data_IF_090503231784
#
_entry.id   IF_090503231784
#
_cell.length_a   1.000
_cell.length_b   1.000
_cell.length_c   1.000
_cell.angle_alpha   90.00
_cell.angle_beta   90.00
_cell.angle_gamma   90.00
#
_symmetry.space_group_name_H-M   'P 1'
#
loop_
_entity.id
_entity.type
_entity.pdbx_description
1 polymer ?
#
# COMPACT_ATOMS: atom_id res chain seq x y z
N UNK A 1 1.19 -13.63 -6.83
CA UNK A 1 0.16 -14.07 -7.71
C UNK A 1 -1.40 -13.70 -7.25
N UNK A 2 -1.94 -13.28 -7.99
CA UNK A 2 -3.43 -13.15 -7.60
C UNK A 2 -4.34 -14.28 -7.61
N UNK A 3 -4.10 -15.63 -6.64
CA UNK A 3 -5.11 -16.56 -6.69
C UNK A 3 -6.34 -16.57 -6.21
N UNK A 4 -7.26 -17.05 -6.46
CA UNK A 4 -8.68 -16.52 -5.68
C UNK A 4 -9.15 -18.03 -5.02
N UNK A 5 -8.70 -17.75 -3.52
CA UNK A 5 -9.26 -18.48 -2.61
C UNK A 5 -10.20 -18.43 -1.94
N UNK A 6 -11.25 -19.45 -1.94
CA UNK A 6 -12.21 -19.32 -0.73
C UNK A 6 -11.76 -20.08 0.85
N UNK A 7 -12.19 -19.78 1.70
CA UNK A 7 -12.23 -20.65 3.05
C UNK A 7 -13.24 -21.10 3.22
N UNK A 8 -13.12 -22.14 3.28
CA UNK A 8 -14.72 -23.14 3.86
C UNK A 8 -14.44 -23.25 5.46
N UNK A 9 -15.68 -22.53 5.70
CA UNK A 9 -15.74 -22.13 7.18
C UNK A 9 -16.40 -23.39 8.30
N UNK A 10 -16.61 -24.39 7.94
CA UNK A 10 -16.52 -25.55 8.50
C UNK A 10 -15.22 -26.40 9.17
N UNK A 11 -14.51 -26.87 7.72
CA UNK A 11 -13.00 -27.49 7.76
C UNK A 11 -12.10 -26.37 7.94
N UNK A 12 -12.14 -25.11 7.81
CA UNK A 12 -10.72 -23.90 8.12
C UNK A 12 -10.16 -24.07 7.16
N UNK A 13 -10.21 -25.43 6.12
CA UNK A 13 -9.27 -24.86 4.69
C UNK A 13 -9.63 -24.21 3.43
N UNK A 14 -8.80 -23.54 3.21
CA UNK A 14 -8.50 -22.79 2.16
C UNK A 14 -8.36 -23.64 0.74
N UNK A 15 -8.82 -23.01 -0.37
CA UNK A 15 -9.17 -23.58 -1.52
C UNK A 15 -9.09 -22.93 -2.78
N UNK A 16 -8.78 -22.84 -4.07
CA UNK A 16 -8.58 -22.31 -5.20
C UNK A 16 -9.24 -22.49 -5.71
N UNK A 17 -9.89 -21.95 -6.42
CA UNK A 17 -11.19 -21.94 -7.94
C UNK A 17 -10.57 -22.09 -8.59
N UNK A 18 -11.45 -23.04 -9.48
CA UNK A 18 -11.18 -23.67 -11.05
C UNK A 18 -12.09 -22.37 -11.53
N UNK A 19 -10.99 -22.31 -12.52
CA UNK A 19 -11.35 -21.29 -13.68
C UNK A 19 -12.63 -21.90 -14.59
N UNK A 20 -12.65 -22.43 -14.49
CA UNK A 20 -14.02 -23.39 -15.47
C UNK A 20 -15.27 -22.75 -15.23
N UNK A 21 -15.53 -22.20 -15.84
CA UNK A 21 -17.44 -21.70 -15.82
C UNK A 21 -17.32 -20.23 -14.94
N UNK A 22 -15.75 -20.21 -14.52
CA UNK A 22 -15.52 -18.09 -14.05
C UNK A 22 -15.82 -16.95 -14.58
N UNK A 23 -17.01 -17.02 -14.32
CA UNK A 23 -17.29 -15.53 -15.62
C UNK A 23 -16.98 -14.20 -14.38
N UNK A 24 -17.14 -13.26 -15.30
CA UNK A 24 -16.99 -11.83 -15.05
C UNK A 24 -17.92 -11.54 -13.73
N UNK A 25 -18.98 -11.99 -13.67
CA UNK A 25 -20.26 -11.84 -12.98
C UNK A 25 -19.98 -12.45 -11.20
N UNK A 26 -18.62 -13.55 -11.47
CA UNK A 26 -18.35 -14.12 -9.90
C UNK A 26 -16.78 -13.21 -9.75
N UNK A 27 -16.29 -13.07 -11.01
CA UNK A 27 -15.19 -12.07 -10.70
C UNK A 27 -15.94 -10.55 -9.89
N UNK A 28 -16.88 -9.71 -9.94
CA UNK A 28 -17.27 -8.83 -9.56
C UNK A 28 -17.97 -9.33 -8.09
N UNK A 29 -18.41 -10.06 -8.15
CA UNK A 29 -19.03 -10.40 -6.20
C UNK A 29 -17.53 -10.75 -5.70
N UNK A 30 -16.50 -11.45 -5.98
CA UNK A 30 -15.56 -11.83 -5.46
C UNK A 30 -14.85 -10.60 -4.88
N UNK A 31 -14.86 -9.63 -5.74
CA UNK A 31 -13.89 -8.49 -5.26
C UNK A 31 -14.93 -7.29 -4.84
N UNK A 32 -16.16 -7.30 -4.67
CA UNK A 32 -16.89 -6.99 -4.01
C UNK A 32 -17.17 -7.16 -2.49
N UNK A 33 -16.62 -8.91 -1.82
CA UNK A 33 -17.00 -9.21 -0.98
C UNK A 33 -15.17 -8.35 -0.28
N UNK A 34 -14.64 -8.89 -1.19
CA UNK A 34 -12.88 -8.36 -0.63
C UNK A 34 -12.52 -6.84 -0.14
N UNK A 35 -14.02 -5.99 -0.81
CA UNK A 35 -14.06 -4.65 -0.99
C UNK A 35 -13.79 -3.38 -1.89
N UNK A 36 -13.58 -3.92 -2.59
CA UNK A 36 -13.43 -3.05 -4.24
C UNK A 36 -14.67 -3.12 -4.93
N UNK A 37 -14.57 -1.96 -5.73
CA UNK A 37 -15.66 -1.23 -5.93
C UNK A 37 -15.56 -1.12 -7.47
N UNK A 38 -14.93 -1.57 -8.48
CA UNK A 38 -14.13 -1.22 -9.82
C UNK A 38 -13.65 -2.28 -10.34
N UNK A 39 -14.07 -2.34 -11.43
CA UNK A 39 -13.56 -3.41 -13.06
C UNK A 39 -12.08 -4.42 -12.31
N UNK A 40 -13.04 -5.87 -12.23
CA UNK A 40 -12.66 -6.70 -11.75
C UNK A 40 -12.49 -7.53 -13.18
N UNK A 41 -10.78 -7.73 -13.19
CA UNK A 41 -10.76 -9.48 -14.24
C UNK A 41 -9.99 -10.57 -13.58
N UNK A 42 -10.38 -11.19 -14.64
CA UNK A 42 -9.65 -12.47 -14.77
C UNK A 42 -9.10 -13.23 -15.27
N UNK A 43 -8.10 -13.97 -15.08
CA UNK A 43 -7.34 -15.16 -16.09
C UNK A 43 -7.35 -16.32 -15.29
N UNK A 44 -6.80 -17.32 -16.49
CA UNK A 44 -6.25 -18.79 -15.66
C UNK A 44 -4.76 -18.55 -15.72
N UNK A 45 -4.82 -19.39 -14.36
CA UNK A 45 -3.39 -19.78 -14.12
C UNK A 45 -2.96 -21.36 -13.43
N UNK A 46 -1.69 -21.50 -13.40
CA UNK A 46 -1.04 -22.61 -13.80
C UNK A 46 -0.84 -22.89 -11.82
N UNK A 47 -1.45 -24.02 -11.16
CA UNK A 47 -1.80 -23.79 -9.81
C UNK A 47 0.15 -23.48 -9.40
N UNK A 48 0.29 -23.55 -8.28
CA UNK A 48 1.63 -23.53 -7.62
C UNK A 48 1.32 -24.59 -6.55
N UNK A 49 2.69 -25.48 -5.69
CA UNK A 49 2.34 -26.27 -5.01
C UNK A 49 1.83 -25.75 -3.57
N UNK A 50 1.61 -24.51 -3.32
CA UNK A 50 0.72 -23.70 -2.19
C UNK A 50 -0.78 -24.36 -2.75
N UNK A 51 -1.20 -24.41 -3.84
CA UNK A 51 -2.61 -24.84 -4.05
C UNK A 51 -2.61 -25.87 -5.08
N UNK A 52 -3.31 -26.84 -4.32
CA UNK A 52 -3.78 -27.94 -4.92
C UNK A 52 -5.17 -27.99 -5.12
N UNK A 53 -5.60 -27.70 -6.63
CA UNK A 53 -7.40 -27.59 -6.70
C UNK A 53 -7.81 -29.16 -5.59
N UNK A 54 -8.61 -28.48 -5.47
CA UNK A 54 -9.65 -29.40 -4.65
C UNK A 54 -9.88 -30.91 -5.27
N UNK A 55 -9.25 -32.06 -4.40
CA UNK A 55 -9.58 -33.06 -4.99
C UNK A 55 -11.23 -33.26 -5.49
N UNK A 56 -11.50 -34.05 -7.00
CA UNK A 56 -12.71 -33.98 -7.45
C UNK A 56 -13.86 -34.84 -6.38
N UNK A 57 -14.70 -33.42 -6.37
CA UNK A 57 -15.85 -34.08 -5.42
C UNK A 57 -16.83 -34.55 -6.77
N UNK A 58 -17.31 -35.80 -7.05
CA UNK A 58 -18.29 -36.17 -7.79
C UNK A 58 -19.14 -35.14 -9.11
N UNK A 59 -19.31 -34.07 -8.39
CA UNK A 59 -19.95 -33.10 -9.30
C UNK A 59 -19.13 -31.84 -9.96
N UNK A 60 -18.31 -31.51 -9.94
CA UNK A 60 -17.57 -29.97 -9.90
C UNK A 60 -15.95 -30.35 -10.55
N UNK A 61 -15.50 -31.46 -11.55
CA UNK A 61 -14.09 -31.93 -11.71
C UNK A 61 -13.91 -30.33 -12.44
N UNK A 62 -12.06 -29.82 -11.91
CA UNK A 62 -11.65 -28.65 -12.73
C UNK A 62 -10.92 -29.26 -14.05
N UNK A 63 -11.90 -29.37 -15.56
CA UNK A 63 -11.16 -29.65 -16.38
C UNK A 63 -10.25 -29.29 -17.14
N UNK A 64 -9.72 -27.75 -16.70
CA UNK A 64 -8.67 -26.97 -17.24
C UNK A 64 -7.41 -27.41 -16.47
N UNK A 65 -7.46 -27.59 -15.24
CA UNK A 65 -6.60 -27.71 -14.21
C UNK A 65 -5.83 -26.36 -13.92
N UNK A 66 -6.62 -25.09 -14.29
CA UNK A 66 -6.12 -23.57 -14.24
C UNK A 66 -6.96 -22.88 -12.98
N UNK A 67 -6.56 -22.80 -12.12
CA UNK A 67 -7.33 -21.41 -11.42
C UNK A 67 -7.56 -20.14 -11.57
N UNK A 68 -8.11 -19.59 -10.90
CA UNK A 68 -8.91 -18.07 -10.89
C UNK A 68 -7.39 -17.53 -10.36
N UNK A 69 -6.69 -16.30 -11.28
CA UNK A 69 -5.96 -14.93 -10.94
C UNK A 69 -7.30 -14.59 -11.12
N UNK A 70 -7.07 -13.70 -9.79
CA UNK A 70 -8.59 -12.13 -10.12
C UNK A 70 -7.59 -10.92 -9.69
N UNK A 71 -7.83 -10.14 -10.61
CA UNK A 71 -7.25 -8.86 -10.06
C UNK A 71 -8.54 -7.93 -9.72
N UNK A 72 -8.37 -7.21 -8.70
CA UNK A 72 -9.93 -6.43 -8.37
C UNK A 72 -9.65 -4.95 -8.57
N UNK A 73 -8.16 -4.33 -9.03
CA UNK A 73 -7.87 -2.94 -8.84
C UNK A 73 -7.01 -3.39 -10.46
N UNK A 74 -7.68 -2.71 -11.49
CA UNK A 74 -6.80 -2.25 -13.09
C UNK A 74 -6.17 -1.13 -12.93
N UNK A 75 -4.64 -0.93 -12.96
CA UNK A 75 -3.93 0.39 -13.22
C UNK A 75 -3.48 0.75 -11.57
N UNK A 76 -3.60 -0.22 -10.80
CA UNK A 76 -2.33 0.04 -9.68
C UNK A 76 -0.76 0.21 -10.07
N UNK A 77 0.21 0.71 -9.42
CA UNK A 77 1.22 0.13 -9.08
C UNK A 77 1.94 0.08 -10.20
N UNK A 78 1.59 1.26 -11.87
CA UNK A 78 1.91 1.46 -12.96
C UNK A 78 3.11 2.69 -12.48
N UNK A 79 4.13 2.70 -12.87
CA UNK A 79 5.28 3.52 -12.47
C UNK A 79 6.05 3.52 -13.77
N UNK A 80 6.23 4.93 -14.39
CA UNK A 80 7.50 5.53 -15.25
C UNK A 80 8.92 5.19 -14.79
N UNK A 81 9.49 4.71 -13.97
CA UNK A 81 10.73 4.55 -13.03
C UNK A 81 11.57 4.50 -13.91
N UNK A 82 12.57 4.74 -13.90
CA UNK A 82 13.95 4.41 -14.82
C UNK A 82 14.94 3.67 -13.45
N UNK A 83 15.76 2.69 -14.37
CA UNK A 83 17.21 2.66 -13.13
C UNK A 83 18.09 3.01 -11.94
N UNK A 84 18.10 2.51 -10.84
CA UNK A 84 19.08 2.70 -9.61
C UNK A 84 19.42 4.12 -9.23
N UNK A 85 19.32 4.79 -8.93
CA UNK A 85 19.89 6.15 -7.97
C UNK A 85 19.89 5.45 -6.35
N UNK A 86 21.26 5.37 -6.02
CA UNK A 86 21.76 5.37 -4.60
C UNK A 86 21.88 6.50 -3.91
N UNK A 87 21.34 6.51 -2.28
CA UNK A 87 21.28 7.89 -1.75
C UNK A 87 20.12 8.87 -2.26
N UNK A 88 19.34 9.38 -1.21
CA UNK A 88 18.22 10.16 -1.32
C UNK A 88 18.27 11.05 -2.86
N UNK A 89 17.65 11.00 -4.20
CA UNK A 89 17.54 11.76 -4.82
C UNK A 89 16.41 12.70 -5.20
N UNK A 90 16.44 13.62 -6.14
CA UNK A 90 14.92 14.30 -6.46
C UNK A 90 14.12 13.02 -7.72
N UNK A 91 12.99 13.02 -7.39
CA UNK A 91 11.93 12.06 -7.75
C UNK A 91 11.19 12.79 -8.58
N UNK A 92 10.55 12.27 -9.53
CA UNK A 92 9.81 12.69 -10.52
C UNK A 92 8.08 11.91 -10.02
N UNK A 93 7.64 12.61 -9.80
CA UNK A 93 6.01 12.18 -9.75
C UNK A 93 5.59 11.41 -10.67
N UNK A 94 5.55 11.40 -11.48
CA UNK A 94 5.60 10.22 -12.71
C UNK A 94 6.36 8.62 -12.25
N UNK A 95 7.12 8.74 -11.59
CA UNK A 95 7.53 7.62 -10.96
C UNK A 95 7.37 7.19 -9.77
N UNK A 96 6.83 7.87 -9.01
CA UNK A 96 5.50 7.79 -7.52
C UNK A 96 4.09 8.25 -7.54
N UNK A 97 3.75 8.22 -8.66
CA UNK A 97 2.24 8.44 -8.74
C UNK A 97 1.29 8.71 -7.96
N UNK A 98 1.25 7.48 -6.99
CA UNK A 98 0.36 7.99 -5.70
C UNK A 98 0.97 8.63 -4.29
N UNK A 99 2.66 8.88 -4.58
CA UNK A 99 2.55 9.95 -3.36
C UNK A 99 1.60 10.97 -3.12
N UNK A 100 1.19 11.40 -1.94
CA UNK A 100 0.88 12.11 -2.03
C UNK A 100 0.93 13.70 -0.53
N UNK A 101 0.80 14.70 -0.50
CA UNK A 101 1.16 15.78 0.38
C UNK A 101 -0.14 15.58 1.49
N UNK A 102 -0.61 15.50 2.45
CA UNK A 102 -1.62 15.72 3.52
C UNK A 102 -1.00 16.73 4.34
N UNK A 103 -1.90 17.83 4.17
CA UNK A 103 -1.88 19.36 4.69
C UNK A 103 -2.97 19.59 5.35
N UNK A 104 -2.90 20.12 6.61
CA UNK A 104 -3.69 20.95 7.82
C UNK A 104 -3.54 22.25 7.38
N UNK A 105 -4.51 23.42 7.12
CA UNK A 105 -4.36 24.76 6.97
C UNK A 105 -3.24 25.11 5.82
N UNK A 106 -3.07 24.50 5.09
CA UNK A 106 -1.88 24.74 4.16
C UNK A 106 -0.33 24.55 4.20
N UNK A 107 -0.47 23.39 5.57
CA UNK A 107 1.05 23.04 5.61
C UNK A 107 1.04 21.67 5.17
N UNK A 108 2.11 21.47 5.10
CA UNK A 108 2.36 19.68 5.03
C UNK A 108 2.80 19.47 6.46
N UNK A 109 2.19 18.37 6.42
CA UNK A 109 2.21 17.26 8.04
C UNK A 109 2.92 15.80 7.34
N UNK A 110 2.25 15.21 6.64
CA UNK A 110 2.42 13.73 6.38
C UNK A 110 2.76 13.34 4.83
N UNK A 111 3.37 12.34 4.70
CA UNK A 111 2.76 11.16 3.32
C UNK A 111 1.75 10.97 3.25
N UNK A 112 1.45 10.28 2.25
CA UNK A 112 0.16 9.48 1.59
C UNK A 112 0.22 8.66 0.84
N UNK A 113 -0.22 7.54 0.48
CA UNK A 113 -0.09 6.72 -0.81
C UNK A 113 -1.72 6.47 -1.42
N UNK A 114 -2.06 7.10 -2.33
CA UNK A 114 -3.39 6.34 -2.93
C UNK A 114 -3.09 5.57 -3.42
N UNK A 115 -4.67 4.65 -2.97
CA UNK A 115 -5.16 3.22 -2.91
C UNK A 115 -6.00 3.13 -3.82
N UNK A 116 -7.06 4.48 -3.88
CA UNK A 116 -8.36 4.15 -4.91
C UNK A 116 -8.39 5.74 -5.43
N UNK A 117 -9.01 6.49 -6.37
CA UNK A 117 -9.11 7.75 -6.46
C UNK A 117 -10.11 8.27 -5.66
N UNK A 118 -10.79 7.45 -4.53
CA UNK A 118 -11.46 8.30 -3.58
C UNK A 118 -10.64 8.02 -1.99
N UNK A 119 -9.87 7.25 -2.13
CA UNK A 119 -9.15 7.05 -0.68
C UNK A 119 -7.27 7.04 -0.77
N UNK A 120 -7.18 7.39 0.42
CA UNK A 120 -5.90 7.86 0.80
C UNK A 120 -4.55 7.01 2.16
N UNK A 121 -4.37 6.00 1.54
CA UNK A 121 -3.82 5.45 3.15
C UNK A 121 -2.58 6.07 3.77
N UNK A 122 -2.58 6.39 5.02
CA UNK A 122 -1.34 7.19 5.96
C UNK A 122 -1.35 6.47 6.97
N UNK A 123 -0.97 7.01 7.89
CA UNK A 123 -0.34 7.17 9.54
C UNK A 123 -1.40 7.86 10.53
N UNK A 124 -1.72 7.03 11.24
CA UNK A 124 -2.71 7.20 12.44
C UNK A 124 -1.71 8.58 12.79
N UNK A 125 -0.78 8.68 13.31
CA UNK A 125 -0.10 9.69 14.11
C UNK A 125 -0.23 10.92 13.55
N UNK A 126 -0.17 11.10 11.85
CA UNK A 126 -0.52 11.71 11.41
C UNK A 126 -1.75 13.10 11.88
N UNK A 127 -2.66 12.46 12.32
CA UNK A 127 -3.71 13.28 12.91
C UNK A 127 -4.39 13.60 14.43
N UNK A 128 -3.06 13.07 15.04
CA UNK A 128 -3.15 13.14 17.21
C UNK A 128 -3.20 15.24 17.33
N UNK A 129 -2.82 15.21 16.95
CA UNK A 129 -2.56 17.10 17.02
C UNK A 129 -3.78 17.66 16.07
N UNK A 130 -4.06 17.59 15.02
CA UNK A 130 -5.33 18.37 14.16
C UNK A 130 -6.35 17.12 13.91
N UNK A 131 -6.97 17.42 15.08
CA UNK A 131 -8.50 16.52 14.65
C UNK A 131 -9.69 16.99 13.83
N UNK A 132 -9.03 18.54 13.05
CA UNK A 132 -10.49 19.59 12.41
C UNK A 132 -10.19 18.93 10.90
N UNK A 133 -11.22 17.85 10.20
CA UNK A 133 -11.03 17.22 9.31
C UNK A 133 -11.22 18.67 8.21
N UNK A 134 -12.38 19.49 8.44
CA UNK A 134 -12.21 20.40 7.51
C UNK A 134 -11.04 21.35 7.39
N UNK A 135 -9.84 21.08 7.95
CA UNK A 135 -8.86 21.80 7.86
C UNK A 135 -7.71 21.37 6.74
N UNK A 136 -8.06 19.79 6.51
CA UNK A 136 -7.10 19.00 5.76
C UNK A 136 -7.45 18.88 4.53
N UNK A 137 -6.57 18.81 3.70
CA UNK A 137 -6.51 19.00 2.22
C UNK A 137 -5.43 17.77 1.55
N UNK A 138 -6.21 17.04 0.70
CA UNK A 138 -4.70 16.84 0.23
C UNK A 138 -4.34 17.02 -1.44
N UNK A 139 -2.90 17.03 -1.19
CA UNK A 139 -1.89 17.49 -2.84
C UNK A 139 -1.60 16.11 -3.44
N UNK A 140 -1.75 16.04 -4.66
CA UNK A 140 -1.33 15.02 -5.76
C UNK A 140 -0.88 15.89 -7.23
N UNK A 141 -0.20 14.59 -7.80
CA UNK A 141 0.30 14.81 -8.85
C UNK A 141 1.32 15.99 -9.48
N UNK A 142 2.01 16.37 -7.94
CA UNK A 142 3.13 17.12 -8.39
C UNK A 142 4.12 17.12 -7.34
N UNK A 143 5.70 16.95 -7.71
CA UNK A 143 7.18 16.83 -7.35
C UNK A 143 6.81 18.11 -6.28
N UNK A 144 6.36 19.24 -6.40
CA UNK A 144 6.78 20.26 -5.96
C UNK A 144 5.97 20.54 -4.02
N UNK A 145 6.66 20.54 -3.11
CA UNK A 145 5.66 20.81 -2.03
C UNK A 145 4.65 22.10 -1.53
N UNK A 146 5.48 23.48 -2.69
CA UNK A 146 4.75 24.78 -2.61
C UNK A 146 3.93 24.43 -3.67
N UNK A 147 2.46 25.37 -3.87
CA UNK A 147 1.59 25.92 -4.20
C UNK A 147 -0.17 24.91 -3.48
N UNK A 148 -1.01 25.20 -3.62
CA UNK A 148 -2.07 25.01 -2.98
C UNK A 148 -2.37 23.55 -2.91
N UNK A 149 -3.01 23.17 -2.26
CA UNK A 149 -3.75 21.43 -2.27
C UNK A 149 -5.12 21.60 -2.50
N UNK A 150 -5.62 20.93 -3.54
CA UNK A 150 -7.16 21.36 -4.30
C UNK A 150 -8.13 20.24 -3.57
N UNK A 151 -7.73 19.22 -2.96
CA UNK A 151 -8.52 18.21 -2.88
C UNK A 151 -8.97 18.20 -1.85
N UNK A 152 -9.96 18.54 -1.10
CA UNK A 152 -10.91 18.37 0.68
C UNK A 152 -10.95 16.89 0.71
N UNK A 153 -10.60 16.87 2.11
CA UNK A 153 -11.20 15.49 3.44
C UNK A 153 -12.81 15.71 3.43
N UNK A 154 -13.72 14.43 3.06
CA UNK A 154 -14.62 14.16 3.76
C UNK A 154 -14.23 13.66 4.84
N UNK A 155 -13.79 12.56 5.30
CA UNK A 155 -13.37 11.88 6.33
C UNK A 155 -12.18 11.26 6.91
N UNK A 156 -11.87 10.67 7.64
CA UNK A 156 -10.63 10.42 8.43
C UNK A 156 -10.80 9.25 9.34
N UNK A 157 -10.34 7.50 8.79
CA UNK A 157 -10.38 6.51 9.46
C UNK A 157 -9.11 6.32 10.38
N UNK A 158 -9.08 6.37 11.38
CA UNK A 158 -7.87 5.85 12.26
C UNK A 158 -7.84 4.82 13.27
N UNK A 159 -7.16 4.01 12.68
CA UNK A 159 -7.44 2.41 13.43
C UNK A 159 -7.09 2.57 14.56
N UNK A 160 -7.74 1.35 15.27
CA UNK A 160 -8.17 1.64 17.04
C UNK A 160 -6.60 1.12 17.90
N UNK A 161 -6.02 2.09 18.40
CA UNK A 161 -4.75 1.71 18.76
C UNK A 161 -5.42 0.96 20.76
N UNK A 162 -4.46 0.12 21.07
CA UNK A 162 -5.07 -0.56 21.92
C UNK A 162 -3.30 0.15 23.41
N UNK A 163 -4.29 0.09 24.02
CA UNK A 163 -2.75 1.14 25.58
C UNK A 163 -1.76 0.08 26.08
N UNK A 164 -1.94 -1.36 25.34
CA UNK A 164 -0.58 -2.20 25.34
C UNK A 164 0.42 -2.07 24.78
N UNK A 165 -0.19 -1.38 23.16
CA UNK A 165 1.15 -1.43 22.33
C UNK A 165 0.54 0.01 21.44
N UNK A 166 0.81 1.05 21.93
CA UNK A 166 0.34 2.28 21.87
C UNK A 166 1.07 2.62 20.27
N UNK A 167 1.88 2.00 19.66
CA UNK A 167 2.76 2.44 17.99
C UNK A 167 2.07 1.28 17.11
N UNK A 168 1.66 0.53 17.53
CA UNK A 168 1.24 -0.70 16.53
C UNK A 168 -0.33 0.12 15.80
N UNK A 169 -0.49 -0.84 14.55
CA UNK A 169 -1.87 -0.01 14.17
C UNK A 169 -1.14 1.34 13.69
N UNK A 170 -0.37 1.84 13.40
CA UNK A 170 -0.32 3.54 13.17
C UNK A 170 -0.56 3.19 11.42
N UNK A 171 -2.36 3.44 11.21
CA UNK A 171 -3.10 3.12 10.39
C UNK A 171 -3.61 3.98 10.08
N UNK A 172 -4.09 4.78 9.19
CA UNK A 172 -5.34 5.28 8.78
C UNK A 172 -5.72 5.76 7.21
N UNK A 173 -7.26 5.67 7.68
CA UNK A 173 -7.44 6.08 6.03
C UNK A 173 -7.92 7.21 5.62
N UNK A 174 -8.18 8.15 4.55
CA UNK A 174 -8.48 9.67 3.84
C UNK A 174 -9.32 9.11 3.61
N UNK A 175 -10.49 9.57 3.72
CA UNK A 175 -11.81 9.62 2.03
C UNK A 175 -11.74 10.99 1.81
N UNK A 176 -11.21 11.07 0.63
CA UNK A 176 -11.34 12.65 -0.50
C UNK A 176 -12.88 12.51 -0.87
N UNK A 177 -13.04 14.18 -0.56
CA UNK A 177 -14.89 14.48 -1.14
C UNK A 177 -15.00 14.29 -2.59
N UNK A 178 -13.93 14.40 -3.23
CA UNK A 178 -14.31 14.35 -4.61
C UNK A 178 -13.34 13.11 -5.15
N UNK A 179 -13.56 12.15 -5.91
CA UNK A 179 -12.71 11.29 -6.65
C UNK A 179 -11.67 12.14 -7.50
N UNK A 180 -10.09 11.80 -7.40
CA UNK A 180 -9.04 12.07 -8.22
C UNK A 180 -8.99 11.43 -9.36
N UNK A 181 -8.81 12.33 -10.57
CA UNK A 181 -8.50 12.15 -11.93
C UNK A 181 -7.41 11.21 -12.02
N UNK A 182 -8.10 9.79 -12.73
CA UNK A 182 -6.61 9.41 -12.77
C UNK A 182 -5.53 10.04 -14.45
N UNK A 183 -4.22 9.80 -14.00
CA UNK A 183 -2.84 10.63 -15.05
C UNK A 183 -2.01 9.93 -14.89
N UNK A 184 -0.97 10.43 -15.52
CA UNK A 184 0.23 9.79 -15.16
C UNK A 184 1.14 10.38 -13.98
N UNK A 185 0.81 11.01 -13.50
CA UNK A 185 1.09 11.42 -12.45
C UNK A 185 0.44 11.33 -11.44
N UNK A 186 -0.95 10.85 -11.51
CA UNK A 186 -1.55 10.41 -10.12
C UNK A 186 -2.34 8.68 -10.54
N UNK A 187 -2.04 7.85 -9.87
CA UNK A 187 -2.47 6.71 -10.44
C UNK A 187 -2.42 5.94 -8.86
N UNK A 188 -2.93 5.15 -8.47
CA UNK A 188 -2.96 4.31 -7.08
C UNK A 188 -1.72 3.48 -7.23
N UNK A 189 -1.28 2.99 -5.53
CA UNK A 189 -0.37 1.74 -5.55
C UNK A 189 -1.11 0.97 -4.99
N UNK A 190 -0.23 -0.74 -5.30
CA UNK A 190 -1.53 -1.85 -5.69
C UNK A 190 -1.35 -1.75 -3.59
N UNK A 191 -1.70 -2.57 -3.16
CA UNK A 191 -1.76 -3.11 -1.84
C UNK A 191 -1.12 -4.72 -1.72
N UNK A 192 -0.11 -4.84 -0.89
CA UNK A 192 0.12 -6.48 -1.08
C UNK A 192 -1.09 -7.36 -0.75
N UNK A 193 -0.26 -8.29 -0.86
CA UNK A 193 -1.36 -10.17 -0.61
C UNK A 193 -1.32 -10.28 0.42
N UNK A 194 -2.29 -11.07 1.10
CA UNK A 194 -2.76 -11.19 2.50
C UNK A 194 -1.26 -12.20 3.14
N UNK A 195 -0.92 -13.19 1.93
CA UNK A 195 0.43 -14.00 1.73
C UNK A 195 1.41 -13.62 1.46
N UNK A 196 1.68 -12.23 1.15
CA UNK A 196 3.11 -12.09 0.82
C UNK A 196 3.78 -11.67 1.88
N UNK A 197 5.39 -12.39 1.49
CA UNK A 197 6.34 -12.17 2.45
C UNK A 197 7.50 -11.79 2.01
N UNK A 198 7.70 -10.45 2.73
CA UNK A 198 9.08 -10.01 2.17
C UNK A 198 10.38 -10.77 2.89
N UNK A 199 11.04 -10.73 2.09
CA UNK A 199 12.74 -11.56 2.43
C UNK A 199 13.29 -10.26 2.59
N UNK A 200 14.23 -10.69 4.10
CA UNK A 200 15.26 -9.60 4.45
C UNK A 200 16.38 -9.42 3.63
N UNK A 201 16.90 -8.26 3.10
CA UNK A 201 17.60 -7.82 1.99
C UNK A 201 16.15 -7.31 0.86
N UNK A 202 15.07 -7.36 0.77
CA UNK A 202 14.56 -6.70 -0.16
C UNK A 202 14.56 -5.57 -0.96
N UNK A 203 15.13 -4.98 -1.41
CA UNK A 203 15.24 -3.55 -1.98
C UNK A 203 13.82 -2.76 -2.02
N UNK A 204 14.05 -2.00 -1.15
CA UNK A 204 12.67 -1.26 -1.14
C UNK A 204 12.58 0.03 -1.38
N UNK A 205 11.73 0.85 -1.27
CA UNK A 205 11.57 2.84 -2.02
C UNK A 205 11.10 3.74 -0.88
N UNK A 206 11.44 4.70 -0.43
CA UNK A 206 10.91 4.96 0.64
C UNK A 206 11.07 6.68 -0.50
N UNK A 207 9.54 7.23 -0.13
CA UNK A 207 9.10 8.21 -1.09
C UNK A 207 8.76 9.70 -0.01
N UNK A 208 8.93 10.73 -0.11
CA UNK A 208 8.38 11.69 0.86
C UNK A 208 9.34 13.61 0.41
N UNK A 209 8.45 14.33 1.28
CA UNK A 209 9.10 15.49 1.58
C UNK A 209 10.01 15.78 2.89
N UNK A 210 10.36 14.60 3.52
CA UNK A 210 10.82 14.85 4.85
C UNK A 210 12.24 15.55 4.77
N UNK A 211 12.90 15.88 6.01
CA UNK A 211 14.00 16.17 5.45
C UNK A 211 15.06 15.89 5.38
N UNK A 212 16.00 16.52 4.45
CA UNK A 212 17.03 16.02 3.79
C UNK A 212 18.33 15.84 4.83
N UNK A 213 18.51 16.31 5.91
CA UNK A 213 19.31 16.71 6.75
C UNK A 213 18.98 16.53 8.23
N UNK A 214 20.09 16.05 9.17
CA UNK A 214 19.33 16.12 10.53
C UNK A 214 19.45 17.35 10.73
N UNK A 215 18.11 17.93 11.32
CA UNK A 215 17.41 18.94 11.85
C UNK A 215 17.34 20.18 10.58
N UNK A 216 17.44 19.90 9.52
CA UNK A 216 16.93 20.34 8.16
C UNK A 216 15.69 21.23 8.22
N UNK A 217 15.64 21.68 6.70
CA UNK A 217 14.28 22.16 6.28
C UNK A 217 13.90 20.89 5.41
N UNK A 218 12.39 20.87 5.81
CA UNK A 218 11.64 19.89 4.51
C UNK A 218 12.47 20.16 2.93
N UNK A 219 12.01 18.95 2.12
CA UNK A 219 12.79 19.52 0.98
C UNK A 219 11.57 19.51 0.13
N UNK A 220 11.59 20.71 -0.56
CA UNK A 220 10.42 21.70 -1.46
C UNK A 220 10.28 20.61 -2.65
N UNK A 221 10.85 19.92 -2.95
CA UNK A 221 11.27 18.53 -4.21
C UNK A 221 10.83 17.45 -3.33
N UNK A 222 10.28 16.62 -4.45
CA UNK A 222 9.78 15.00 -3.99
C UNK A 222 11.28 14.55 -4.06
N UNK A 223 11.40 13.86 -2.61
CA UNK A 223 13.01 12.60 -2.88
C UNK A 223 12.36 11.20 -2.71
N UNK A 224 13.39 10.58 -3.24
CA UNK A 224 13.22 8.67 -3.77
C UNK A 224 14.60 8.36 -2.76
N UNK A 225 14.38 7.17 -2.02
CA UNK A 225 15.76 6.62 -1.74
C UNK A 225 15.59 4.88 -1.60
N UNK A 226 16.24 4.27 -2.36
CA UNK A 226 16.05 2.65 -1.57
C UNK A 226 16.98 2.63 -0.46
N UNK A 227 16.21 1.82 0.34
CA UNK A 227 16.27 1.09 1.60
C UNK A 227 16.40 -0.78 1.03
N UNK A 228 16.96 -1.17 1.84
CA UNK A 228 16.51 -2.73 2.37
C UNK A 228 16.06 -3.50 3.44
N UNK A 229 15.04 -4.02 3.29
CA UNK A 229 14.20 -4.78 4.11
C UNK A 229 14.99 -5.46 5.45
N UNK A 230 15.16 -4.66 6.55
CA UNK A 230 16.11 -5.30 7.65
C UNK A 230 15.21 -6.70 8.50
N UNK A 231 15.96 -7.40 8.78
CA UNK A 231 15.33 -8.33 9.34
C UNK A 231 14.64 -7.86 10.82
N UNK A 232 13.80 -8.47 11.20
CA UNK A 232 13.25 -7.81 12.78
C UNK A 232 13.86 -8.31 13.92
N UNK A 233 14.35 -9.47 13.93
CA UNK A 233 14.89 -9.87 15.18
C UNK A 233 16.42 -8.92 15.25
N UNK A 234 17.01 -8.46 14.03
CA UNK A 234 18.54 -7.85 13.95
C UNK A 234 17.82 -6.72 14.35
N UNK A 235 16.74 -5.98 13.78
CA UNK A 235 16.42 -4.74 14.59
C UNK A 235 16.00 -4.65 15.66
N UNK A 236 15.82 -5.35 16.17
CA UNK A 236 14.96 -5.23 17.69
C UNK A 236 16.39 -5.27 18.55
N UNK A 237 17.10 -5.81 18.25
CA UNK A 237 18.75 -6.69 18.82
C UNK A 237 19.56 -5.29 18.66
N UNK A 238 19.17 -4.57 17.90
CA UNK A 238 20.45 -3.50 17.74
C UNK A 238 20.01 -2.46 17.90
N UNK A 239 18.68 -1.67 17.50
CA UNK A 239 18.57 -0.39 17.42
C UNK A 239 17.20 0.10 18.29
N UNK A 240 15.98 -0.94 18.09
CA UNK A 240 14.83 -0.79 18.88
C UNK A 240 14.35 -1.67 20.05
N UNK A 241 15.49 -2.47 20.21
CA UNK A 241 15.45 -2.88 21.81
C UNK A 241 13.98 -3.61 21.85
N UNK A 242 13.13 -4.74 21.18
CA UNK A 242 12.08 -5.45 20.89
C UNK A 242 10.98 -4.62 21.02
N UNK A 243 11.08 -2.92 20.54
CA UNK A 243 9.79 -2.29 19.98
C UNK A 243 9.14 -2.43 18.86
N UNK A 244 10.04 -3.10 18.11
CA UNK A 244 9.53 -3.77 16.81
C UNK A 244 8.97 -5.05 16.76
N UNK A 245 6.97 -4.49 16.52
CA UNK A 245 6.62 -5.77 16.86
C UNK A 245 6.01 -6.83 15.20
N UNK A 246 5.22 -8.08 15.14
CA UNK A 246 4.60 -8.10 14.72
C UNK A 246 4.34 -7.29 13.27
N UNK A 247 3.63 -6.36 13.34
CA UNK A 247 2.59 -5.62 12.85
C UNK A 247 3.46 -4.32 11.99
N UNK A 248 4.63 -4.17 12.47
CA UNK A 248 6.06 -3.49 11.45
C UNK A 248 6.90 -4.11 11.31
N UNK A 249 7.66 -3.18 9.99
CA UNK A 249 8.47 -3.52 9.35
C UNK A 249 9.61 -2.23 9.95
N UNK A 250 11.07 -3.17 9.47
CA UNK A 250 12.03 -2.53 9.66
C UNK A 250 12.78 -2.03 8.43
N UNK A 251 13.25 -0.94 7.84
CA UNK A 251 14.09 -0.73 6.43
C UNK A 251 15.12 0.01 7.06
N UNK A 252 16.15 0.06 6.01
CA UNK A 252 17.16 0.97 6.22
C UNK A 252 18.42 0.09 5.45
N UNK A 253 19.43 1.06 5.62
CA UNK A 253 21.00 0.82 4.85
C UNK A 253 21.76 0.68 6.11
N UNK A 254 22.52 -0.90 6.10
CA UNK A 254 23.14 -1.21 6.70
C UNK A 254 24.31 -0.37 7.53
N UNK A 255 25.31 0.23 6.49
CA UNK A 255 25.78 1.45 6.37
C UNK A 255 25.41 3.09 7.02
N UNK A 256 24.15 2.88 6.86
CA UNK A 256 23.44 4.38 7.17
C UNK A 256 23.53 5.15 6.64
N UNK A 257 22.91 6.35 6.66
CA UNK A 257 22.84 7.45 5.64
C UNK A 257 21.73 7.67 4.86
N UNK A 258 20.63 6.77 4.79
CA UNK A 258 19.07 7.09 4.22
C UNK A 258 18.03 6.28 5.23
N UNK A 259 17.38 7.48 5.64
CA UNK A 259 16.07 6.92 6.51
C UNK A 259 15.12 7.91 6.01
N UNK A 260 13.88 7.84 6.61
CA UNK A 260 12.57 8.14 6.44
C UNK A 260 12.82 9.30 7.31
N UNK A 261 13.29 10.90 7.42
CA UNK A 261 12.94 11.59 8.31
C UNK A 261 12.03 12.68 8.52
N UNK A 262 11.14 13.13 9.28
CA UNK A 262 10.39 13.57 9.65
C UNK A 262 10.75 14.79 10.71
#
# INVERSE_FOLDING_TARGET
RSILQVLNRNTRAWSCICHDHFNPALAKAACEQMGYGRFPGSQGCSGTSACPLPAPEPRRKCLSGLAVSLFCSKGCGESTRTPRVLGGSPAAIRAWPWQVSLRYRNEHICGGSIIDPSWVLTAAHCFKNNPIVQSWHVKAGSNLLQGAATLAVEKVFVAEVTSTSPRDNDIALVKLRSPLHVSDSIKPICLPYFDEELVPGTPLWVIGWGYTQEHGKLSETLQQAEVELIDKESCNLTAYHGKVTQKMLCAGLPQGGVDACQ
#
